data_IF_658989057904
#
_entry.id   IF_658989057904
#
_cell.length_a   1.000
_cell.length_b   1.000
_cell.length_c   1.000
_cell.angle_alpha   90.00
_cell.angle_beta   90.00
_cell.angle_gamma   90.00
#
_symmetry.space_group_name_H-M   'P 1'
#
loop_
_entity.id
_entity.type
_entity.pdbx_description
1 polymer ?
#
# COMPACT_ATOMS: atom_id res chain seq x y z
N UNK A 1 -3.45 5.17 21.27
CA UNK A 1 -3.84 4.35 20.10
C UNK A 1 -3.04 3.13 19.46
N UNK A 2 -3.94 2.08 19.12
CA UNK A 2 -3.09 0.97 17.97
C UNK A 2 -3.33 0.71 16.68
N UNK A 3 -1.91 0.36 16.68
CA UNK A 3 -1.51 -0.14 15.06
C UNK A 3 -2.10 -1.42 14.71
N UNK A 4 -2.72 -2.15 14.03
CA UNK A 4 -2.76 -3.53 13.40
C UNK A 4 -1.59 -3.66 12.21
N UNK A 5 -0.96 -4.53 12.07
CA UNK A 5 -0.61 -5.32 10.93
C UNK A 5 -0.33 -6.38 10.83
N UNK A 6 -1.17 -6.65 9.55
CA UNK A 6 -1.80 -8.05 9.07
C UNK A 6 -0.87 -8.74 8.71
N UNK A 7 -0.85 -10.07 9.03
CA UNK A 7 -0.12 -11.06 9.11
C UNK A 7 -1.42 -11.97 8.51
N UNK A 8 -1.27 -12.32 6.76
CA UNK A 8 -2.26 -13.20 6.09
C UNK A 8 -1.10 -14.27 5.43
N UNK A 9 0.21 -14.57 5.89
CA UNK A 9 1.18 -15.25 5.51
C UNK A 9 1.99 -14.50 3.82
N UNK A 10 1.82 -13.46 4.04
CA UNK A 10 2.33 -12.52 2.73
C UNK A 10 2.40 -11.46 2.57
N UNK A 11 3.77 -11.33 3.65
CA UNK A 11 4.58 -9.73 3.47
C UNK A 11 5.55 -9.52 4.44
N UNK A 12 6.50 -9.09 3.99
CA UNK A 12 7.97 -8.54 4.66
C UNK A 12 7.56 -7.46 6.25
N UNK A 13 6.85 -8.46 7.43
CA UNK A 13 6.24 -7.80 8.56
C UNK A 13 7.36 -7.07 9.19
N UNK A 14 8.50 -7.80 8.89
CA UNK A 14 9.61 -7.94 10.12
C UNK A 14 10.57 -6.30 9.53
N UNK A 15 10.22 -5.86 8.40
CA UNK A 15 11.10 -4.25 7.72
C UNK A 15 10.11 -3.35 8.03
N UNK A 16 8.88 -3.72 7.99
CA UNK A 16 7.29 -2.62 8.20
C UNK A 16 7.48 -2.33 9.53
N UNK A 17 7.53 -3.13 10.52
CA UNK A 17 7.38 -3.18 12.09
C UNK A 17 8.69 -2.48 12.60
N UNK A 18 9.71 -2.83 11.88
CA UNK A 18 11.09 -2.25 12.31
C UNK A 18 11.19 -0.69 12.14
N UNK A 19 10.67 -0.57 10.58
CA UNK A 19 10.37 0.90 10.04
C UNK A 19 9.66 1.79 11.10
N UNK A 20 8.42 1.56 11.64
CA UNK A 20 7.25 1.78 12.53
C UNK A 20 7.92 2.18 14.26
N UNK A 21 9.19 0.99 14.70
CA UNK A 21 9.91 1.04 15.92
C UNK A 21 10.91 1.64 15.54
N UNK A 22 11.48 2.33 14.71
CA UNK A 22 12.42 3.44 14.45
C UNK A 22 11.80 4.91 14.71
N UNK A 23 10.57 5.04 14.31
CA UNK A 23 10.01 5.87 14.49
C UNK A 23 9.03 6.56 15.80
N UNK A 24 9.50 5.09 16.60
CA UNK A 24 9.06 5.84 17.87
C UNK A 24 7.66 4.76 18.21
N UNK A 25 6.65 4.42 16.92
CA UNK A 25 5.60 3.81 16.91
C UNK A 25 5.78 2.25 17.09
N UNK A 26 4.19 1.23 17.99
CA UNK A 26 4.61 0.29 17.93
C UNK A 26 3.22 -0.10 17.34
N UNK A 27 3.47 -1.73 16.50
CA UNK A 27 2.51 -2.56 15.60
C UNK A 27 2.13 -3.36 16.69
N UNK A 28 1.11 -4.23 16.32
CA UNK A 28 0.73 -5.63 17.09
C UNK A 28 0.25 -6.34 15.35
N UNK A 29 1.24 -7.56 15.32
CA UNK A 29 0.27 -8.47 14.33
C UNK A 29 -0.27 -9.06 14.62
N UNK A 30 -1.36 -8.94 13.12
CA UNK A 30 -2.70 -9.43 13.61
C UNK A 30 -3.29 -10.11 12.54
N UNK A 31 -3.23 -11.96 12.81
CA UNK A 31 -3.35 -12.77 12.01
C UNK A 31 -4.81 -13.70 12.24
N UNK A 32 -5.48 -13.02 12.94
CA UNK A 32 -6.92 -12.98 12.97
C UNK A 32 -7.92 -11.92 12.77
N UNK A 33 -8.94 -12.09 12.05
CA UNK A 33 -9.61 -10.95 11.25
C UNK A 33 -10.63 -10.14 12.38
N UNK A 34 -10.88 -11.36 13.17
CA UNK A 34 -12.06 -10.69 14.04
C UNK A 34 -11.35 -9.37 15.09
N UNK A 35 -9.80 -9.58 15.25
CA UNK A 35 -9.71 -8.79 15.63
C UNK A 35 -9.46 -7.07 15.55
N UNK A 36 -9.41 -6.93 14.47
CA UNK A 36 -9.24 -5.76 13.24
C UNK A 36 -9.96 -4.66 13.91
N UNK A 37 -11.68 -5.39 14.35
CA UNK A 37 -12.08 -3.82 14.92
C UNK A 37 -11.52 -3.48 16.34
N UNK A 38 -10.72 -3.59 16.80
CA UNK A 38 -10.33 -3.26 18.06
C UNK A 38 -9.24 -2.41 17.90
N UNK A 39 -8.84 -1.61 16.48
CA UNK A 39 -7.09 -0.95 16.05
C UNK A 39 -8.03 -0.06 15.66
N UNK A 40 -7.26 1.27 15.62
CA UNK A 40 -7.34 2.23 14.91
C UNK A 40 -6.54 2.68 13.92
N UNK A 41 -5.49 2.03 13.35
CA UNK A 41 -5.22 2.21 12.35
C UNK A 41 -4.88 0.90 11.67
N UNK A 42 -4.45 0.16 10.19
CA UNK A 42 -4.03 -0.62 9.98
C UNK A 42 -3.05 -0.55 8.86
N UNK A 43 -2.28 -1.63 8.76
CA UNK A 43 -0.98 -1.53 7.54
C UNK A 43 -1.36 -2.83 6.97
N UNK A 44 -1.76 -3.26 5.57
CA UNK A 44 -1.71 -4.11 4.66
C UNK A 44 -0.19 -4.23 3.81
N UNK A 45 0.38 -4.98 4.22
CA UNK A 45 1.89 -5.14 3.64
C UNK A 45 1.44 -6.52 2.61
N UNK A 46 2.32 -6.23 1.42
CA UNK A 46 1.68 -7.63 0.61
C UNK A 46 3.14 -8.15 -0.40
N UNK A 47 3.89 -8.94 -0.74
CA UNK A 47 4.61 -9.59 -1.46
C UNK A 47 4.13 -10.68 -2.23
N UNK A 48 4.24 -10.98 -3.58
CA UNK A 48 3.99 -12.01 -4.50
C UNK A 48 2.80 -11.90 -5.76
N UNK A 49 1.85 -12.74 -5.62
CA UNK A 49 0.98 -12.60 -6.92
C UNK A 49 -0.28 -11.89 -6.34
N UNK A 50 -0.91 -11.35 -6.99
CA UNK A 50 -2.81 -10.72 -6.33
C UNK A 50 -3.40 -11.74 -6.38
N UNK A 51 -3.01 -13.27 -7.21
CA UNK A 51 -4.63 -13.97 -6.68
C UNK A 51 -4.05 -14.90 -5.38
N UNK A 52 -2.82 -15.18 -5.04
CA UNK A 52 -2.21 -15.57 -4.13
C UNK A 52 -2.49 -14.91 -3.17
N UNK A 53 -2.49 -13.63 -3.11
CA UNK A 53 -2.62 -12.56 -1.77
C UNK A 53 -3.95 -12.43 -1.42
N UNK A 54 -5.32 -12.23 -2.72
CA UNK A 54 -6.78 -12.55 -2.12
C UNK A 54 -7.08 -14.05 -1.49
N UNK A 55 -6.12 -14.85 -1.78
CA UNK A 55 -6.70 -16.38 -1.38
C UNK A 55 -6.27 -16.66 -0.14
N UNK A 56 -5.33 -15.81 -0.01
CA UNK A 56 -4.84 -15.86 1.71
C UNK A 56 -5.50 -14.93 2.28
N UNK A 57 -6.10 -13.51 1.88
CA UNK A 57 -6.58 -12.76 2.56
C UNK A 57 -8.19 -13.75 3.14
N UNK A 58 -8.94 -14.15 1.74
CA UNK A 58 -10.08 -15.04 2.10
C UNK A 58 -9.87 -15.66 3.24
N UNK A 59 -9.46 -16.72 3.07
CA UNK A 59 -8.42 -17.93 3.65
C UNK A 59 -8.94 -17.22 5.21
N UNK A 60 -8.50 -16.20 5.86
CA UNK A 60 -7.86 -15.90 7.12
C UNK A 60 -9.25 -14.93 7.51
N UNK A 61 -10.22 -14.21 6.29
CA UNK A 61 -11.61 -13.76 6.44
C UNK A 61 -11.22 -12.29 6.95
N UNK A 62 -10.49 -11.85 6.31
CA UNK A 62 -9.92 -10.52 5.83
C UNK A 62 -10.54 -9.69 4.94
N UNK A 63 -10.64 -10.30 4.12
CA UNK A 63 -11.51 -9.48 2.24
C UNK A 63 -12.34 -8.92 3.02
N UNK A 64 -13.95 -9.63 4.01
CA UNK A 64 -14.88 -9.26 4.59
C UNK A 64 -14.73 -8.08 5.53
N UNK A 65 -13.49 -7.78 6.43
CA UNK A 65 -13.44 -7.45 7.22
C UNK A 65 -12.44 -5.78 6.88
N UNK A 66 -11.97 -5.84 5.95
CA UNK A 66 -10.90 -4.62 5.37
C UNK A 66 -11.60 -3.94 5.20
N UNK A 67 -13.01 -3.95 4.20
CA UNK A 67 -13.48 -2.65 3.45
C UNK A 67 -14.43 -2.47 4.18
N UNK A 68 -14.80 -3.17 5.88
CA UNK A 68 -15.53 -2.29 6.52
C UNK A 68 -15.03 -1.54 7.51
N UNK A 69 -13.55 -1.79 7.56
CA UNK A 69 -12.30 -1.41 8.45
C UNK A 69 -12.21 0.25 7.54
N UNK A 70 -12.23 0.27 6.47
CA UNK A 70 -12.00 1.36 5.71
C UNK A 70 -13.26 2.32 5.76
N UNK A 71 -13.95 1.93 5.45
CA UNK A 71 -15.58 2.44 5.18
C UNK A 71 -15.79 3.07 6.67
N UNK A 72 -15.50 2.25 7.77
CA UNK A 72 -15.36 3.26 8.96
C UNK A 72 -14.76 4.63 9.88
N UNK A 73 -14.19 4.67 8.66
CA UNK A 73 -13.22 5.67 8.49
C UNK A 73 -11.77 6.24 9.12
N UNK A 74 -11.75 4.77 9.69
CA UNK A 74 -9.84 4.45 10.48
C UNK A 74 -8.77 4.48 9.20
N UNK A 75 -8.06 4.31 9.85
CA UNK A 75 -6.93 4.99 8.95
C UNK A 75 -5.88 3.61 8.41
N UNK A 76 -5.74 4.03 7.33
CA UNK A 76 -5.19 2.31 6.17
C UNK A 76 -4.37 2.87 5.36
N UNK A 77 -3.11 1.83 5.40
CA UNK A 77 -2.17 1.76 4.80
C UNK A 77 -1.93 -0.05 3.58
N UNK A 78 -1.92 0.51 2.30
CA UNK A 78 -1.64 -0.57 1.63
C UNK A 78 0.10 -0.68 1.06
N UNK A 79 0.60 -1.57 0.88
CA UNK A 79 2.46 -1.24 0.90
C UNK A 79 2.26 -2.57 -0.54
N UNK A 80 2.78 -2.04 -1.83
CA UNK A 80 3.51 -2.84 -2.89
C UNK A 80 2.07 -4.09 -3.16
N UNK A 81 1.64 -5.05 -3.05
CA UNK A 81 0.69 -5.98 -2.98
C UNK A 81 -0.61 -6.02 -2.13
N UNK A 82 -0.15 -5.13 -1.25
CA UNK A 82 -1.49 -4.26 -0.66
C UNK A 82 -2.36 -3.46 -1.07
N UNK A 83 -1.42 -2.46 -1.79
CA UNK A 83 -2.06 -1.39 -2.73
C UNK A 83 -2.70 -1.99 -3.66
N UNK A 84 -2.24 -3.02 -4.33
CA UNK A 84 -2.83 -3.86 -5.50
C UNK A 84 -3.98 -4.47 -5.28
N UNK A 85 -4.00 -5.25 -4.44
CA UNK A 85 -5.15 -6.20 -3.75
C UNK A 85 -6.61 -4.99 -3.22
N UNK A 86 -6.32 -3.47 -3.21
CA UNK A 86 -7.27 -3.14 -2.54
C UNK A 86 -8.30 -2.29 -3.78
N UNK A 87 -7.98 -2.62 -5.57
CA UNK A 87 -8.50 -2.41 -7.26
C UNK A 87 -9.33 -3.56 -6.98
N UNK A 88 -10.73 -3.19 -7.61
CA UNK A 88 -11.41 -4.41 -8.49
C UNK A 88 -10.88 -5.81 -8.91
N UNK A 89 -9.69 -5.74 -9.69
CA UNK A 89 -9.27 -6.61 -9.85
C UNK A 89 -8.22 -6.63 -10.57
N UNK A 90 -7.02 -7.37 -11.10
CA UNK A 90 -6.01 -7.65 -11.56
C UNK A 90 -5.38 -8.45 -12.86
N UNK A 91 -4.71 -7.96 -14.22
CA UNK A 91 -4.59 -8.71 -14.95
C UNK A 91 -3.35 -10.17 -14.88
N UNK A 92 -2.85 -10.09 -13.43
CA UNK A 92 -1.81 -10.78 -13.17
C UNK A 92 -2.73 -12.41 -12.70
N UNK A 93 -4.19 -12.13 -12.44
CA UNK A 93 -4.94 -13.02 -11.97
C UNK A 93 -6.51 -12.83 -12.22
N UNK A 94 -6.46 -13.63 -13.58
CA UNK A 94 -7.59 -12.71 -14.39
C UNK A 94 -9.16 -13.88 -13.44
N UNK A 95 -10.22 -13.08 -13.52
CA UNK A 95 -11.21 -13.87 -13.07
C UNK A 95 -10.88 -13.18 -10.99
N UNK A 96 -10.15 -13.19 -10.79
CA UNK A 96 -9.80 -13.00 -9.11
C UNK A 96 -10.45 -11.59 -8.76
N UNK A 97 -11.38 -11.24 -7.90
CA UNK A 97 -11.50 -10.14 -7.33
C UNK A 97 -10.74 -9.62 -6.64
N UNK A 98 -10.45 -8.53 -6.22
CA UNK A 98 -9.89 -7.66 -4.89
C UNK A 98 -10.87 -6.78 -4.36
N UNK A 99 -10.19 -6.42 -3.11
CA UNK A 99 -11.66 -5.76 -2.20
C UNK A 99 -12.22 -4.49 -2.60
N UNK A 100 -12.21 -3.91 -3.86
CA UNK A 100 -12.78 -2.61 -4.29
C UNK A 100 -12.81 -1.71 -3.86
N UNK A 101 -11.56 -1.40 -2.74
CA UNK A 101 -11.73 -0.54 -1.98
C UNK A 101 -11.81 0.84 -3.13
N UNK A 102 -10.68 0.86 -3.76
CA UNK A 102 -10.28 1.91 -5.16
C UNK A 102 -10.88 1.32 -6.17
N UNK A 103 -11.47 1.93 -7.02
CA UNK A 103 -12.32 2.13 -8.50
C UNK A 103 -11.02 1.24 -9.56
N UNK A 104 -11.10 0.84 -10.28
CA UNK A 104 -9.91 -0.08 -11.81
C UNK A 104 -9.67 -1.17 -11.52
N UNK A 105 -8.61 -0.95 -12.12
CA UNK A 105 -7.62 -2.18 -12.09
C UNK A 105 -5.77 -2.57 -12.24
N UNK A 106 -5.94 -3.42 -11.91
CA UNK A 106 -4.43 -3.50 -11.87
C UNK A 106 -3.54 -4.34 -13.12
N UNK A 107 -2.97 -3.25 -13.94
CA UNK A 107 -2.47 -4.05 -15.37
C UNK A 107 -0.89 -4.57 -15.68
N UNK A 108 -0.34 -5.23 -16.78
CA UNK A 108 0.74 -5.66 -16.69
C UNK A 108 1.58 -4.43 -17.36
N UNK A 109 2.87 -4.57 -16.85
CA UNK A 109 3.96 -3.43 -17.46
C UNK A 109 3.73 -4.43 -19.09
N UNK A 110 3.79 -3.49 -20.41
CA UNK A 110 4.12 -3.88 -21.47
C UNK A 110 5.14 -2.84 -22.05
N UNK A 111 6.37 -3.24 -22.03
CA UNK A 111 7.50 -1.81 -22.62
C UNK A 111 8.67 -2.51 -23.24
N UNK A 112 8.79 -2.50 -24.43
CA UNK A 112 10.13 -2.62 -25.56
C UNK A 112 10.82 -2.07 -24.94
N UNK A 113 12.38 -2.84 -25.22
CA UNK A 113 13.12 -2.99 -24.38
C UNK A 113 13.48 -2.19 -22.89
N UNK A 114 12.61 -2.37 -22.20
CA UNK A 114 12.87 -2.27 -20.98
C UNK A 114 12.42 -3.85 -19.81
N UNK A 115 13.20 -3.63 -18.72
CA UNK A 115 13.35 -4.54 -18.19
C UNK A 115 12.06 -5.13 -17.24
N UNK A 116 11.14 -5.83 -16.81
CA UNK A 116 10.22 -5.68 -16.05
C UNK A 116 10.69 -7.71 -15.48
N UNK A 117 10.20 -7.45 -13.85
CA UNK A 117 9.59 -6.17 -13.16
C UNK A 117 10.58 -5.34 -13.13
N UNK A 118 9.92 -3.91 -12.91
CA UNK A 118 10.25 -2.67 -12.08
C UNK A 118 10.79 -2.99 -11.04
N UNK A 119 12.11 -2.85 -10.74
CA UNK A 119 13.55 -2.93 -9.82
C UNK A 119 14.20 -2.35 -9.61
N UNK A 120 14.26 -1.79 -8.45
CA UNK A 120 14.97 -0.33 -7.86
C UNK A 120 14.78 0.81 -7.49
N UNK A 121 15.39 1.65 -7.34
CA UNK A 121 15.25 3.21 -6.90
C UNK A 121 14.43 4.05 -8.38
N UNK A 122 13.44 5.02 -8.05
CA UNK A 122 12.63 5.76 -9.08
C UNK A 122 12.49 6.99 -8.69
N UNK A 123 11.85 7.89 -9.61
CA UNK A 123 11.74 9.25 -9.18
C UNK A 123 9.98 9.74 -8.86
N UNK A 124 9.62 10.01 -7.84
CA UNK A 124 8.17 9.71 -7.65
C UNK A 124 7.40 11.54 -7.10
N UNK A 125 6.70 11.87 -8.21
CA UNK A 125 6.09 13.14 -7.82
C UNK A 125 4.90 12.68 -7.10
N UNK A 126 4.91 13.60 -5.75
CA UNK A 126 3.48 13.55 -5.10
C UNK A 126 2.91 14.83 -4.95
N UNK A 127 1.22 14.46 -4.90
CA UNK A 127 0.55 15.24 -5.30
C UNK A 127 0.14 15.98 -3.79
N UNK A 128 -0.41 17.02 -3.18
CA UNK A 128 -0.43 17.70 -1.57
C UNK A 128 -1.72 16.41 -1.09
N UNK A 129 -1.35 15.83 -0.33
CA UNK A 129 -2.10 14.84 0.74
C UNK A 129 -1.33 14.90 2.34
N UNK A 130 -2.76 14.66 3.10
CA UNK A 130 -1.87 14.54 4.56
C UNK A 130 -0.69 13.33 4.65
N UNK A 131 -0.38 12.62 3.91
CA UNK A 131 0.84 11.23 3.80
C UNK A 131 1.82 12.20 2.82
N UNK A 132 1.55 12.90 2.32
CA UNK A 132 2.61 13.55 1.32
C UNK A 132 3.42 14.40 1.88
N UNK A 133 2.95 15.02 2.81
CA UNK A 133 3.67 16.75 3.35
C UNK A 133 4.68 16.36 3.49
N UNK A 134 5.67 17.17 3.40
CA UNK A 134 7.18 17.36 3.51
C UNK A 134 8.22 16.34 2.13
N UNK A 135 7.09 15.62 1.49
CA UNK A 135 8.22 14.83 0.60
C UNK A 135 7.94 16.09 -1.21
N UNK A 136 8.84 15.83 -1.70
CA UNK A 136 9.42 16.59 -2.37
C UNK A 136 9.07 15.73 -3.85
N UNK A 137 8.71 17.13 -5.12
CA UNK A 137 8.74 15.93 -6.22
C UNK A 137 10.01 15.29 -6.46
N UNK A 138 10.17 14.23 -7.70
CA UNK A 138 11.53 13.63 -7.98
C UNK A 138 12.58 13.06 -6.69
N UNK A 139 11.54 12.48 -5.22
CA UNK A 139 12.30 11.71 -4.91
C UNK A 139 12.59 10.09 -4.89
N UNK A 140 13.74 10.06 -4.53
CA UNK A 140 13.75 8.35 -4.80
C UNK A 140 13.01 7.91 -3.84
N UNK A 141 12.17 6.78 -4.46
CA UNK A 141 11.66 5.35 -3.59
C UNK A 141 11.57 4.09 -4.82
N UNK A 142 12.13 3.21 -3.41
CA UNK A 142 12.40 1.55 -4.20
C UNK A 142 10.85 0.59 -4.15
N UNK A 143 10.82 0.43 -5.81
CA UNK A 143 10.13 -0.42 -6.36
C UNK A 143 10.62 -1.90 -6.41
N UNK A 144 9.63 -2.89 -7.01
CA UNK A 144 9.74 -4.45 -7.15
C UNK A 144 8.15 -4.63 -7.74
N UNK A 145 8.44 -4.58 -8.53
CA UNK A 145 6.58 -4.91 -9.63
C UNK A 145 6.08 -5.18 -10.52
N UNK A 146 6.15 -6.01 -11.42
CA UNK A 146 5.56 -6.19 -13.05
C UNK A 146 4.36 -5.51 -13.42
N UNK A 147 3.02 -5.22 -12.38
CA UNK A 147 2.13 -4.96 -12.67
C UNK A 147 1.97 -3.22 -11.62
N UNK A 148 0.95 -2.80 -12.31
CA UNK A 148 0.43 -1.62 -11.98
C UNK A 148 -0.45 -0.65 -12.23
N UNK A 149 -1.10 0.65 -11.38
CA UNK A 149 -2.57 0.75 -11.53
C UNK A 149 -2.22 1.92 -12.65
N UNK A 150 -2.98 2.52 -13.56
CA UNK A 150 -2.76 3.63 -14.54
C UNK A 150 -2.51 4.75 -13.52
N UNK A 151 -1.73 6.13 -14.01
CA UNK A 151 -2.17 7.24 -13.34
C UNK A 151 -3.14 8.39 -13.31
N UNK A 152 -4.16 7.69 -13.99
CA UNK A 152 -5.29 8.60 -14.27
C UNK A 152 -6.60 7.86 -13.30
N UNK A 153 -5.76 7.31 -12.52
CA UNK A 153 -7.00 6.68 -11.78
C UNK A 153 -7.21 7.71 -10.60
N UNK A 154 -8.53 7.73 -10.37
CA UNK A 154 -9.46 9.00 -9.77
C UNK A 154 -8.50 9.18 -8.19
N UNK A 155 -7.98 8.40 -7.82
CA UNK A 155 -7.35 7.74 -6.66
C UNK A 155 -5.76 8.52 -6.71
N UNK A 156 -5.36 9.02 -7.63
CA UNK A 156 -3.42 8.62 -7.74
C UNK A 156 -3.48 9.91 -6.51
N UNK A 157 -2.75 9.89 -6.04
CA UNK A 157 -1.95 10.88 -5.24
C UNK A 157 -0.61 10.77 -5.24
N UNK A 158 -0.02 9.96 -5.91
CA UNK A 158 1.94 9.72 -6.76
C UNK A 158 1.85 9.40 -7.33
N UNK A 159 2.83 10.15 -8.63
CA UNK A 159 3.10 9.62 -9.99
C UNK A 159 4.71 8.73 -10.02
N UNK A 160 4.95 7.86 -10.84
CA UNK A 160 5.84 7.68 -10.90
C UNK A 160 6.30 7.43 -12.62
N UNK A 161 7.25 7.10 -13.67
CA UNK A 161 7.58 7.15 -14.53
C UNK A 161 8.87 5.87 -14.59
N UNK A 162 7.81 4.75 -15.79
CA UNK A 162 8.66 3.70 -15.71
C UNK A 162 8.21 3.31 -17.63
N UNK A 163 8.98 4.00 -18.64
CA UNK A 163 8.53 3.51 -19.97
C UNK A 163 7.21 4.42 -19.91
N UNK A 164 6.15 4.24 -19.08
CA UNK A 164 5.02 5.17 -19.21
C UNK A 164 4.66 5.75 -17.41
N UNK A 165 3.98 6.64 -17.45
CA UNK A 165 3.22 7.06 -15.92
C UNK A 165 2.68 6.33 -15.59
N UNK A 166 2.31 5.88 -14.12
CA UNK A 166 2.05 5.14 -13.09
C UNK A 166 1.43 5.40 -11.84
N UNK A 167 0.42 5.15 -11.22
CA UNK A 167 -0.18 5.39 -10.13
C UNK A 167 1.00 5.21 -8.71
N UNK A 168 2.10 5.65 -8.18
CA UNK A 168 3.12 5.09 -7.54
C UNK A 168 2.36 5.24 -6.22
N UNK A 169 0.80 6.29 -5.42
CA UNK A 169 0.09 6.33 -4.54
C UNK A 169 -1.33 6.18 -4.94
N UNK A 170 -2.03 5.87 -4.40
CA UNK A 170 -3.46 5.87 -4.26
C UNK A 170 -3.98 6.63 -3.06
N UNK A 171 -5.03 7.45 -2.42
CA UNK A 171 -5.54 8.12 -2.14
C UNK A 171 -6.74 8.70 -1.26
N UNK A 172 -7.59 8.20 -0.54
CA UNK A 172 -9.00 8.99 -0.46
C UNK A 172 -9.39 8.48 1.01
N UNK A 173 -9.44 9.87 1.91
CA UNK A 173 -10.10 10.21 2.71
C UNK A 173 -8.71 9.39 3.57
N UNK A 174 -9.16 8.86 4.57
CA UNK A 174 -7.89 8.66 5.17
C UNK A 174 -7.53 6.85 5.06
N UNK A 175 -7.91 5.90 3.59
CA UNK A 175 -7.36 5.03 3.13
C UNK A 175 -6.47 5.52 2.44
N UNK A 176 -4.71 5.16 2.44
CA UNK A 176 -3.74 5.49 1.81
C UNK A 176 -2.99 4.38 1.15
N UNK A 177 -2.31 3.94 -0.01
CA UNK A 177 -1.37 2.68 -0.22
C UNK A 177 -0.34 3.70 -1.22
N UNK A 178 0.98 3.08 -1.14
CA UNK A 178 2.44 2.87 -2.00
C UNK A 178 2.18 1.89 -2.61
N UNK A 179 2.95 2.03 -4.17
CA UNK A 179 3.21 1.30 -5.02
C UNK A 179 4.82 0.98 -4.51
N UNK A 180 5.44 1.71 -4.35
CA UNK A 180 6.83 1.24 -3.87
C UNK A 180 6.87 0.69 -2.01
N UNK A 181 8.01 0.39 -1.58
CA UNK A 181 8.42 -0.21 -0.16
C UNK A 181 8.71 1.10 0.88
N UNK A 182 8.35 1.96 1.28
CA UNK A 182 8.07 2.75 2.65
C UNK A 182 9.05 2.90 3.86
N UNK A 183 8.84 1.01 4.24
CA UNK A 183 9.83 0.46 4.69
C UNK A 183 11.69 0.62 3.53
N UNK A 184 11.27 0.56 3.00
CA UNK A 184 12.38 0.32 2.05
C UNK A 184 13.12 1.48 0.96
N UNK A 185 12.65 2.82 1.25
CA UNK A 185 12.81 4.02 0.85
C UNK A 185 13.46 5.22 1.95
N UNK A 186 13.74 4.85 2.40
CA UNK A 186 14.91 5.67 3.16
C UNK A 186 14.09 6.76 3.99
N UNK A 187 14.63 8.33 3.78
CA UNK A 187 13.88 9.48 4.07
C UNK A 187 12.60 9.65 3.12
N UNK A 188 12.80 9.06 2.38
CA UNK A 188 11.28 9.71 1.69
C UNK A 188 10.09 8.45 2.16
N UNK A 189 10.32 7.46 2.60
CA UNK A 189 9.72 6.04 2.81
C UNK A 189 8.69 6.32 4.52
N UNK A 190 10.25 6.81 5.15
CA UNK A 190 10.21 7.04 6.99
C UNK A 190 9.25 8.31 6.97
N UNK A 191 8.91 10.05 6.32
CA UNK A 191 8.18 10.91 6.46
C UNK A 191 7.11 10.64 5.62
N UNK A 192 7.19 9.37 4.60
CA UNK A 192 5.37 9.08 4.33
C UNK A 192 4.82 8.21 5.68
N UNK A 193 5.66 7.41 6.44
CA UNK A 193 5.08 6.72 7.28
C UNK A 193 5.01 7.32 8.86
N UNK A 194 5.73 8.53 9.39
CA UNK A 194 5.48 9.35 10.05
C UNK A 194 3.85 10.12 9.47
N UNK A 195 4.23 10.41 8.74
CA UNK A 195 2.96 11.48 8.33
C UNK A 195 1.32 10.15 8.21
N UNK A 196 1.73 8.91 7.94
CA UNK A 196 0.77 8.03 8.32
C UNK A 196 0.50 7.61 9.52
N UNK A 197 1.32 8.15 10.85
CA UNK A 197 1.37 7.81 12.03
C UNK A 197 0.64 9.11 12.76
N UNK A 198 0.79 10.48 11.98
CA UNK A 198 0.27 11.74 12.24
C UNK A 198 -1.25 11.83 12.08
N UNK A 199 -1.93 11.05 10.97
CA UNK A 199 -2.72 11.10 10.28
C UNK A 199 -3.57 10.04 11.03
N UNK A 200 -2.83 8.89 11.93
CA UNK A 200 -3.96 7.65 12.88
C UNK A 200 -3.53 8.43 14.36
N UNK A 201 -3.17 9.46 14.19
CA UNK A 201 -3.01 10.01 15.55
C UNK A 201 -1.91 9.36 16.51
N UNK A 202 -0.45 8.74 16.32
CA UNK A 202 0.21 8.22 16.97
C UNK A 202 1.03 9.21 17.26
N UNK A 203 1.37 10.12 16.36
CA UNK A 203 2.34 11.19 16.70
C UNK A 203 1.69 12.45 16.43
N UNK A 204 2.24 13.63 17.54
CA UNK A 204 2.04 14.86 17.44
C UNK A 204 2.63 15.60 16.34
#
# INVERSE_FOLDING_TARGET
MSIALIDYNMGNLGSVAKALEFLGARCDVVEVASELERFDACILPGVGSFGDGMEALRSKGFDAVLPRFVASGKCFLGICLGMQMLLESSEESPGVRGLGIFTGSVRKFRLDGMKVPHMGWNAVDFAPSPVTQGLENGEFCYFVHSYYVSADAPACIATCVYGHPFAAMLGKGRCFAAQFHPEKSQRPGLTLLTNFLKVAGELE
#
